data_IF_529748890842
#
_entry.id   IF_529748890842
#
_cell.length_a   1.000
_cell.length_b   1.000
_cell.length_c   1.000
_cell.angle_alpha   90.00
_cell.angle_beta   90.00
_cell.angle_gamma   90.00
#
_symmetry.space_group_name_H-M   'P 1'
#
loop_
_entity.id
_entity.type
_entity.pdbx_description
1 polymer ?
#
# COMPACT_ATOMS: atom_id res chain seq x y z
N UNK A 1 -14.01 -8.55 -1.38
CA UNK A 1 -12.81 -8.95 -1.18
C UNK A 1 -12.11 -10.06 -1.27
N UNK A 2 -11.73 -10.39 -1.76
CA UNK A 2 -10.99 -11.92 -1.65
C UNK A 2 -9.65 -11.46 -0.35
N UNK A 3 -9.89 -11.82 1.12
CA UNK A 3 -8.50 -12.04 1.86
C UNK A 3 -7.01 -12.08 1.08
N UNK A 4 -7.01 -12.92 0.19
CA UNK A 4 -5.66 -12.95 -0.87
C UNK A 4 -5.41 -11.96 -1.94
N UNK A 5 -6.18 -11.21 -2.00
CA UNK A 5 -6.21 -9.94 -3.14
C UNK A 5 -5.58 -8.62 -2.22
N UNK A 6 -5.98 -8.54 -0.85
CA UNK A 6 -5.94 -7.83 -0.26
C UNK A 6 -4.22 -7.37 -0.21
N UNK A 7 -3.59 -8.77 0.48
CA UNK A 7 -2.17 -8.69 0.73
C UNK A 7 -1.29 -8.80 -0.68
N UNK A 8 -1.88 -8.91 -1.81
CA UNK A 8 -0.91 -9.27 -2.87
C UNK A 8 -1.27 -7.85 -2.97
N UNK A 9 -2.31 -6.88 -3.23
CA UNK A 9 -2.31 -5.57 -3.45
C UNK A 9 -1.33 -4.97 -2.95
N UNK A 10 -1.06 -5.08 -2.06
CA UNK A 10 0.19 -4.55 -0.25
C UNK A 10 1.47 -4.53 -0.98
N UNK A 11 1.25 -5.88 -1.50
CA UNK A 11 2.78 -6.65 -1.57
C UNK A 11 3.50 -6.01 -2.71
N UNK A 12 2.30 -5.46 -4.32
CA UNK A 12 2.68 -5.32 -5.61
C UNK A 12 3.46 -3.94 -4.91
N UNK A 13 2.30 -2.99 -4.47
CA UNK A 13 2.59 -1.97 -4.01
C UNK A 13 3.58 -1.33 -3.27
N UNK A 14 4.17 -2.13 -2.52
CA UNK A 14 4.86 -2.44 -1.68
C UNK A 14 6.77 -2.15 -2.55
N UNK A 15 6.53 -2.98 -3.14
CA UNK A 15 7.56 -3.52 -4.40
C UNK A 15 7.62 -2.13 -5.45
N UNK A 16 6.73 -1.68 -5.88
CA UNK A 16 6.43 -0.83 -6.94
C UNK A 16 6.75 0.39 -6.63
N UNK A 17 5.85 0.74 -5.54
CA UNK A 17 6.44 2.46 -4.82
C UNK A 17 7.60 2.41 -3.67
N UNK A 18 7.48 1.62 -3.17
CA UNK A 18 8.17 1.34 -1.94
C UNK A 18 9.64 0.76 -1.86
N UNK A 19 9.85 0.02 -3.48
CA UNK A 19 11.25 -0.74 -3.13
C UNK A 19 11.32 -1.81 -2.10
N UNK A 20 10.23 -2.13 -1.97
CA UNK A 20 10.36 -3.28 -0.23
C UNK A 20 9.64 -4.88 -1.02
N UNK A 21 10.95 -5.72 -1.17
CA UNK A 21 10.69 -6.63 -1.47
C UNK A 21 9.59 -7.57 -1.15
N UNK A 22 9.01 -8.33 -1.35
CA UNK A 22 7.26 -9.15 -0.85
C UNK A 22 8.41 -10.20 0.49
N UNK A 23 9.37 -10.54 0.09
CA UNK A 23 10.12 -11.54 0.99
C UNK A 23 10.35 -11.12 1.87
N UNK A 24 10.65 -9.58 1.90
CA UNK A 24 11.49 -8.70 2.87
C UNK A 24 10.10 -7.73 4.20
N UNK A 25 9.19 -7.77 3.47
CA UNK A 25 7.89 -7.41 3.61
C UNK A 25 7.51 -8.73 5.06
N UNK A 26 7.66 -10.07 4.15
CA UNK A 26 6.98 -10.96 5.11
C UNK A 26 8.12 -11.57 6.27
N UNK A 27 9.25 -11.24 6.25
CA UNK A 27 10.13 -11.56 7.17
C UNK A 27 10.00 -10.35 8.34
N UNK A 28 9.29 -9.07 8.25
CA UNK A 28 9.28 -7.89 9.40
C UNK A 28 8.75 -8.18 10.33
N UNK A 29 8.14 -7.98 11.22
CA UNK A 29 7.10 -7.85 12.75
C UNK A 29 6.15 -7.78 12.28
N UNK A 30 5.12 -8.23 12.86
CA UNK A 30 3.74 -7.92 12.54
C UNK A 30 3.19 -6.25 12.55
N UNK A 31 4.12 -6.02 13.66
CA UNK A 31 3.69 -4.42 14.00
C UNK A 31 4.45 -3.46 12.86
N UNK A 32 5.45 -3.92 12.23
CA UNK A 32 6.15 -2.87 11.03
C UNK A 32 5.40 -3.39 9.58
N UNK A 33 5.03 -4.78 9.69
CA UNK A 33 3.97 -4.63 8.41
C UNK A 33 2.43 -3.80 8.73
N UNK A 34 2.04 -4.15 9.78
CA UNK A 34 0.67 -2.89 10.04
C UNK A 34 1.26 -1.41 9.65
N UNK A 35 2.40 -1.24 9.98
CA UNK A 35 3.07 -0.14 10.15
C UNK A 35 3.07 0.46 8.64
N UNK A 36 3.64 -0.57 7.46
CA UNK A 36 3.64 -0.04 6.07
C UNK A 36 2.72 -0.13 5.48
N UNK A 37 1.31 -1.24 5.89
CA UNK A 37 0.26 -0.90 5.68
C UNK A 37 -0.91 0.14 5.45
N UNK A 38 -0.60 0.71 6.82
CA UNK A 38 -0.85 1.90 7.11
C UNK A 38 -0.66 3.19 6.54
N UNK A 39 0.88 3.24 6.26
CA UNK A 39 1.50 4.62 4.87
C UNK A 39 0.94 3.99 4.26
N UNK A 40 0.96 2.62 3.17
CA UNK A 40 0.06 2.48 1.93
C UNK A 40 -1.12 3.18 1.79
N UNK A 41 -1.99 2.82 2.84
CA UNK A 41 -3.58 2.92 2.57
C UNK A 41 -3.37 5.01 3.05
N UNK A 42 -2.87 5.28 3.78
CA UNK A 42 -2.66 6.99 3.79
C UNK A 42 -2.56 7.51 2.27
N UNK A 43 -1.20 6.79 1.77
CA UNK A 43 -1.20 7.59 0.69
C UNK A 43 -2.03 7.22 -0.99
N UNK A 44 -2.67 5.85 -0.76
CA UNK A 44 -3.89 5.81 -1.63
C UNK A 44 -4.96 6.89 -1.66
N UNK A 45 -5.54 6.74 -0.02
CA UNK A 45 -6.23 8.07 -0.06
C UNK A 45 -5.77 9.72 -0.30
N UNK A 46 -4.55 10.11 -0.69
CA UNK A 46 -4.14 11.36 -0.76
C UNK A 46 -3.89 11.24 -2.23
N UNK A 47 -3.45 10.38 -2.82
CA UNK A 47 -3.86 10.37 -4.22
C UNK A 47 -5.01 10.55 -4.85
N UNK A 48 -6.24 9.68 -4.50
CA UNK A 48 -7.59 9.37 -4.50
C UNK A 48 -8.19 11.02 -4.49
N UNK A 49 -7.59 11.85 -3.35
CA UNK A 49 -8.13 13.38 -3.54
C UNK A 49 -7.98 13.91 -4.42
N UNK A 50 -6.34 14.16 -4.58
CA UNK A 50 -5.41 14.71 -5.52
C UNK A 50 -6.22 14.47 -6.74
N UNK A 51 -6.49 13.23 -7.45
CA UNK A 51 -7.32 12.93 -8.56
C UNK A 51 -8.63 13.21 -8.75
N UNK A 52 -9.25 13.26 -7.43
CA UNK A 52 -10.57 13.89 -7.54
C UNK A 52 -10.59 15.18 -7.82
N UNK A 53 -9.39 16.39 -7.16
CA UNK A 53 -9.30 18.07 -7.67
C UNK A 53 -9.49 17.99 -8.67
N UNK A 54 -8.13 17.14 -9.26
CA UNK A 54 -7.49 17.10 -11.08
C UNK A 54 -8.64 17.50 -11.65
N UNK A 55 -9.87 16.34 -11.62
CA UNK A 55 -11.20 16.01 -12.70
C UNK A 55 -11.58 17.00 -12.37
N UNK A 56 -11.96 17.89 -11.44
CA UNK A 56 -12.80 19.43 -11.14
C UNK A 56 -12.30 20.37 -11.69
N UNK A 57 -10.93 20.20 -12.31
CA UNK A 57 -10.03 21.56 -12.74
C UNK A 57 -10.67 21.25 -14.22
#
# INVERSE_FOLDING_TARGET
>A
MNEGDAEANYAYYALHELRILPQDLMRMSRREQAVIYAMIDERIQAEKKARKSAKRR
#
